data_IF_325239410433
#
_entry.id   IF_325239410433
#
_cell.length_a   1.000
_cell.length_b   1.000
_cell.length_c   1.000
_cell.angle_alpha   90.00
_cell.angle_beta   90.00
_cell.angle_gamma   90.00
#
_symmetry.space_group_name_H-M   'P 1'
#
loop_
_entity.id
_entity.type
_entity.pdbx_description
1 polymer ?
#
# COMPACT_ATOMS: atom_id res chain seq x y z
N UNK A 1 39.97 -5.20 1.79
CA UNK A 1 38.68 -4.48 1.26
C UNK A 1 38.63 -2.94 1.13
N UNK A 2 38.32 -2.68 -0.60
CA UNK A 2 38.59 -1.30 -0.88
C UNK A 2 37.13 -0.59 -0.95
N UNK A 3 36.63 -0.19 -0.39
CA UNK A 3 34.98 0.72 -0.63
C UNK A 3 35.82 1.87 -1.66
N UNK A 4 35.03 2.07 -2.73
CA UNK A 4 35.15 3.34 -3.13
C UNK A 4 33.60 3.85 -3.19
N UNK A 5 34.08 5.39 -2.83
CA UNK A 5 32.92 6.15 -2.98
C UNK A 5 32.77 7.32 -4.47
N UNK A 6 31.86 7.20 -5.22
CA UNK A 6 32.25 8.28 -6.42
C UNK A 6 30.88 9.18 -6.53
N UNK A 7 31.41 10.35 -5.86
CA UNK A 7 31.16 11.62 -5.39
C UNK A 7 30.05 12.45 -6.55
N UNK A 8 30.58 11.66 -8.00
CA UNK A 8 30.06 12.61 -9.32
C UNK A 8 28.80 11.74 -9.48
N UNK A 9 29.05 10.08 -9.52
CA UNK A 9 27.58 9.37 -9.80
C UNK A 9 26.84 9.12 -8.58
N UNK A 10 27.33 9.30 -7.42
CA UNK A 10 26.36 9.23 -5.66
C UNK A 10 26.73 8.04 -5.67
N UNK A 11 27.27 6.62 -6.97
CA UNK A 11 28.02 5.57 -6.63
C UNK A 11 28.82 4.64 -5.22
N UNK A 12 28.34 4.33 -4.77
CA UNK A 12 28.99 3.17 -3.41
C UNK A 12 29.31 1.77 -4.65
N UNK A 13 30.48 1.48 -4.55
CA UNK A 13 30.90 -0.10 -5.21
C UNK A 13 31.98 -0.87 -4.60
N UNK A 14 32.00 -1.52 -4.29
CA UNK A 14 33.29 -2.44 -3.91
C UNK A 14 33.68 -4.19 -4.63
N UNK A 15 34.50 -4.16 -5.06
CA UNK A 15 34.91 -5.25 -5.97
C UNK A 15 34.52 -6.40 -5.69
N UNK A 16 33.72 -6.97 -4.71
CA UNK A 16 34.12 -8.45 -3.80
C UNK A 16 32.98 -8.07 -2.86
N UNK A 17 31.44 -8.70 -2.58
CA UNK A 17 30.62 -8.60 -1.34
C UNK A 17 29.90 -7.12 -1.62
N UNK A 18 29.00 -7.83 -0.44
CA UNK A 18 27.67 -7.43 0.14
C UNK A 18 28.24 -5.94 1.27
N UNK A 19 28.06 -4.87 0.69
CA UNK A 19 27.87 -3.30 1.22
C UNK A 19 26.49 -3.49 1.88
N UNK A 20 26.63 -3.63 3.66
CA UNK A 20 25.59 -3.63 4.60
C UNK A 20 25.37 -1.92 5.28
N UNK A 21 24.61 -1.28 4.99
CA UNK A 21 24.21 0.09 5.71
C UNK A 21 23.31 -0.38 6.74
N UNK A 22 23.50 0.00 8.35
CA UNK A 22 22.54 0.01 9.15
C UNK A 22 22.07 -1.57 8.94
N UNK A 23 22.69 -2.53 8.66
CA UNK A 23 22.25 -3.54 9.26
C UNK A 23 21.54 -4.34 7.74
N UNK A 24 21.23 -3.37 7.03
CA UNK A 24 20.85 -3.73 5.17
C UNK A 24 21.68 -3.52 4.20
N UNK A 25 21.60 -5.66 3.94
CA UNK A 25 22.86 -5.73 2.51
C UNK A 25 22.40 -4.65 1.53
N UNK A 26 23.36 -3.72 1.00
CA UNK A 26 22.66 -3.05 -0.14
C UNK A 26 23.82 -3.76 -1.76
N UNK A 27 22.95 -4.37 -2.40
CA UNK A 27 23.58 -5.73 -3.33
C UNK A 27 24.38 -4.83 -4.17
N UNK A 28 25.46 -5.24 -4.84
CA UNK A 28 25.79 -5.18 -5.89
C UNK A 28 25.09 -5.45 -7.23
N UNK A 29 23.76 -5.96 -7.28
CA UNK A 29 22.78 -6.07 -8.39
C UNK A 29 21.92 -4.71 -8.47
N UNK A 30 21.68 -3.96 -9.12
CA UNK A 30 20.68 -3.22 -9.63
C UNK A 30 18.97 -3.11 -9.63
N UNK A 31 19.18 -3.88 -7.62
CA UNK A 31 17.43 -3.70 -7.51
C UNK A 31 17.45 -2.71 -6.77
N UNK A 32 16.15 -2.22 -7.04
CA UNK A 32 15.42 -0.93 -6.11
C UNK A 32 15.68 -1.24 -4.72
N UNK A 33 16.12 -0.41 -3.83
CA UNK A 33 15.99 -0.55 -2.71
C UNK A 33 14.45 -0.68 -1.98
N UNK A 34 13.84 -1.63 -1.71
CA UNK A 34 12.28 -0.65 -0.57
C UNK A 34 13.07 0.09 0.02
N UNK A 35 12.56 1.18 0.80
CA UNK A 35 12.45 1.80 1.57
C UNK A 35 11.18 1.22 2.09
N UNK A 36 11.26 0.51 3.24
CA UNK A 36 10.84 0.17 4.08
C UNK A 36 10.62 0.60 5.41
N UNK A 37 10.31 0.72 6.59
CA UNK A 37 10.88 1.40 7.38
C UNK A 37 9.96 0.61 9.01
N UNK A 38 10.29 0.90 9.79
CA UNK A 38 10.07 0.01 11.16
C UNK A 38 8.46 0.43 11.56
N UNK A 39 8.00 1.90 11.86
CA UNK A 39 6.53 2.79 11.15
C UNK A 39 5.98 2.01 10.43
N UNK A 40 4.79 1.88 10.76
CA UNK A 40 3.56 1.42 9.91
C UNK A 40 2.65 2.88 10.29
N UNK A 41 2.04 3.48 9.30
CA UNK A 41 0.85 4.24 9.23
C UNK A 41 -0.07 4.06 8.82
N UNK A 42 -1.25 4.24 9.93
CA UNK A 42 -2.80 3.85 9.44
C UNK A 42 -3.59 5.02 9.24
N UNK A 43 -4.15 6.09 7.96
CA UNK A 43 -4.68 7.24 7.94
C UNK A 43 -6.47 6.86 6.93
N UNK A 44 -7.05 7.84 7.36
CA UNK A 44 -8.24 7.71 7.19
C UNK A 44 -9.13 6.62 7.78
N UNK A 45 -10.23 6.40 7.34
CA UNK A 45 -11.39 5.46 7.03
C UNK A 45 -12.64 6.01 7.32
N UNK A 46 -13.09 4.95 7.83
CA UNK A 46 -14.98 5.13 8.20
C UNK A 46 -15.14 4.77 9.35
N UNK A 47 -15.39 5.31 10.37
CA UNK A 47 -15.78 5.04 11.93
C UNK A 47 -17.27 4.93 12.03
N UNK A 48 -18.44 5.22 10.64
CA UNK A 48 -19.64 5.62 11.20
C UNK A 48 -19.44 7.02 10.34
N UNK A 49 -18.42 7.60 9.94
CA UNK A 49 -18.20 8.63 9.37
C UNK A 49 -17.23 9.06 9.24
N UNK A 50 -16.05 9.31 8.16
CA UNK A 50 -15.47 9.53 7.24
C UNK A 50 -14.38 10.47 8.59
N UNK A 51 -13.20 10.01 8.90
CA UNK A 51 -12.08 9.80 9.53
C UNK A 51 -10.78 11.00 8.87
N UNK A 52 -10.35 11.73 10.04
CA UNK A 52 -8.75 12.20 9.47
C UNK A 52 -7.77 11.77 10.08
N UNK A 53 -7.78 10.94 10.92
CA UNK A 53 -7.43 10.73 11.80
C UNK A 53 -5.93 9.62 11.25
N UNK A 54 -4.63 9.32 11.43
CA UNK A 54 -3.48 9.25 11.25
C UNK A 54 -3.00 8.08 12.23
N UNK A 55 -2.99 7.30 12.70
CA UNK A 55 -2.30 6.11 13.48
C UNK A 55 -0.91 5.64 13.25
N UNK A 56 0.07 5.66 14.07
CA UNK A 56 0.91 4.60 13.78
C UNK A 56 1.42 3.39 14.83
N UNK A 57 2.56 2.42 14.18
CA UNK A 57 2.45 1.87 15.21
C UNK A 57 4.40 1.36 15.25
N UNK A 58 4.79 0.37 15.64
CA UNK A 58 6.32 0.32 15.59
C UNK A 58 6.08 -1.22 15.10
N UNK A 59 6.65 -1.69 13.60
CA UNK A 59 6.18 -2.93 12.96
C UNK A 59 6.80 -4.05 13.60
N UNK A 60 8.08 -3.98 14.07
CA UNK A 60 9.13 -4.58 14.56
C UNK A 60 8.77 -5.25 16.14
N UNK A 61 7.60 -4.46 17.23
CA UNK A 61 7.07 -4.50 18.39
C UNK A 61 5.69 -4.99 18.47
N UNK A 62 4.75 -5.87 18.74
CA UNK A 62 3.64 -5.96 19.46
C UNK A 62 3.06 -5.07 19.59
N UNK A 63 2.52 -4.37 20.13
CA UNK A 63 1.36 -3.30 20.60
C UNK A 63 0.67 -2.40 20.09
N UNK A 64 -0.34 -1.41 20.75
CA UNK A 64 -1.34 -0.73 20.56
C UNK A 64 -0.85 0.54 19.33
N UNK A 65 -1.33 1.35 18.48
CA UNK A 65 -1.02 1.82 17.68
C UNK A 65 -1.00 3.40 18.77
N UNK A 66 -0.73 4.20 18.05
CA UNK A 66 -0.93 5.68 18.93
C UNK A 66 -0.95 6.76 17.89
N UNK A 67 -1.61 7.92 18.32
CA UNK A 67 -1.88 8.94 17.31
C UNK A 67 -0.74 9.49 16.75
N UNK A 68 -0.85 9.88 15.52
CA UNK A 68 0.08 10.40 14.45
C UNK A 68 0.09 11.48 14.14
N UNK A 69 -1.49 12.00 14.10
CA UNK A 69 -1.58 13.43 13.19
C UNK A 69 -2.94 12.99 12.67
N UNK A 70 -3.19 14.30 11.53
CA UNK A 70 -4.68 14.26 10.52
C UNK A 70 -4.04 14.01 9.66
N UNK A 71 -4.89 13.51 8.57
CA UNK A 71 -5.61 13.77 7.50
C UNK A 71 -5.73 15.53 7.11
N UNK A 72 -5.47 16.15 5.34
CA UNK A 72 -5.97 17.88 5.74
C UNK A 72 -7.26 17.60 5.73
N UNK A 73 -8.21 16.39 4.73
CA UNK A 73 -9.60 16.07 5.61
C UNK A 73 -9.87 14.91 5.81
N UNK A 74 -11.48 15.11 6.07
CA UNK A 74 -11.38 13.29 7.02
C UNK A 74 -12.71 12.84 5.30
N UNK A 75 -11.61 11.28 5.16
CA UNK A 75 -11.76 10.60 4.15
C UNK A 75 -11.87 9.25 4.44
N UNK A 76 -12.92 8.74 3.73
CA UNK A 76 -12.38 6.59 3.53
C UNK A 76 -12.06 6.38 2.36
N UNK A 77 -11.49 5.14 2.39
CA UNK A 77 -10.45 4.34 1.08
C UNK A 77 -9.70 5.31 0.19
N UNK A 78 -9.15 6.28 0.79
CA UNK A 78 -7.94 6.74 -0.19
C UNK A 78 -6.57 5.29 0.12
N UNK A 79 -5.96 5.69 -1.05
CA UNK A 79 -4.57 4.71 -1.04
C UNK A 79 -3.35 5.29 -0.35
N UNK A 80 -2.48 4.29 -0.13
CA UNK A 80 -1.08 4.88 0.37
C UNK A 80 0.21 4.08 0.33
N UNK A 81 1.05 5.17 -0.27
CA UNK A 81 2.51 4.49 -0.81
C UNK A 81 3.28 5.41 -0.18
N UNK A 82 4.73 5.06 0.02
CA UNK A 82 5.79 6.19 0.75
C UNK A 82 7.14 5.51 -0.39
N UNK A 83 7.92 6.34 0.33
CA UNK A 83 9.45 6.55 -0.34
C UNK A 83 10.35 5.74 1.32
N UNK A 84 9.53 5.76 2.38
CA UNK A 84 10.27 5.26 3.35
C UNK A 84 10.39 6.60 4.33
N UNK A 85 10.62 7.99 3.68
CA UNK A 85 10.72 9.09 4.00
C UNK A 85 9.48 9.78 4.52
N UNK A 86 8.76 9.50 3.11
CA UNK A 86 7.32 10.50 3.05
C UNK A 86 6.47 9.36 3.10
N UNK A 87 5.47 9.46 3.46
CA UNK A 87 3.96 8.36 3.37
C UNK A 87 3.09 9.62 2.88
N UNK A 88 2.03 9.22 1.76
CA UNK A 88 1.42 9.42 0.39
C UNK A 88 0.38 9.25 1.06
N UNK A 89 -0.90 9.76 0.94
CA UNK A 89 -2.12 9.39 1.03
C UNK A 89 -3.01 10.45 -0.15
N UNK A 90 -3.44 9.48 -1.26
CA UNK A 90 -4.47 9.89 -2.32
C UNK A 90 -5.77 9.31 -2.62
N UNK A 91 -6.75 10.48 -3.00
CA UNK A 91 -7.99 9.78 -3.22
C UNK A 91 -8.46 9.82 -1.98
N UNK A 92 -10.03 9.08 -1.80
CA UNK A 92 -10.44 8.89 -1.41
C UNK A 92 -12.70 9.27 -1.62
N UNK A 93 -12.99 8.51 -0.35
CA UNK A 93 -14.85 9.61 -0.48
C UNK A 93 -14.70 10.15 0.89
N UNK A 94 -14.66 11.37 0.75
CA UNK A 94 -15.27 12.79 1.14
C UNK A 94 -16.86 12.36 1.46
N UNK A 95 -17.86 12.40 2.57
CA UNK A 95 -19.07 12.13 2.89
C UNK A 95 -19.41 14.10 2.97
N UNK A 96 -20.40 14.32 2.49
CA UNK A 96 -20.96 15.62 2.53
C UNK A 96 -22.28 15.83 2.54
N UNK A 97 -23.26 16.51 3.30
CA UNK A 97 -24.51 16.62 3.58
C UNK A 97 -24.49 17.63 2.17
N UNK A 98 -25.48 17.41 1.07
CA UNK A 98 -26.34 16.25 0.99
C UNK A 98 -25.61 14.95 0.43
N UNK A 99 -24.88 15.32 -0.59
CA UNK A 99 -23.98 14.48 -1.53
C UNK A 99 -22.27 14.60 -1.45
N UNK A 100 -21.84 12.97 -0.93
CA UNK A 100 -20.46 13.12 -0.69
C UNK A 100 -19.97 12.84 -2.02
N UNK A 101 -18.60 13.10 -2.87
CA UNK A 101 -17.92 12.57 -3.64
C UNK A 101 -16.50 12.20 -3.48
N UNK A 102 -15.97 11.65 -4.90
CA UNK A 102 -14.69 11.48 -4.97
C UNK A 102 -13.86 12.33 -4.25
N UNK A 103 -12.26 12.06 -3.88
CA UNK A 103 -11.63 13.33 -4.00
C UNK A 103 -10.65 13.25 -5.06
N UNK A 104 -9.62 14.01 -5.31
CA UNK A 104 -8.35 13.56 -6.29
C UNK A 104 -7.20 14.17 -4.93
N UNK A 105 -7.79 14.71 -3.78
CA UNK A 105 -6.33 15.39 -2.86
C UNK A 105 -5.43 14.14 -2.96
N UNK A 106 -4.06 14.44 -2.49
CA UNK A 106 -3.18 14.22 -2.45
C UNK A 106 -2.46 14.46 -1.18
N UNK A 107 -2.64 13.73 0.16
CA UNK A 107 -1.66 14.33 1.13
C UNK A 107 -0.28 13.68 1.55
N UNK A 108 0.40 14.73 2.38
CA UNK A 108 1.70 14.11 2.68
C UNK A 108 1.89 14.22 4.20
N UNK A 109 3.08 13.25 4.64
CA UNK A 109 3.49 13.28 5.87
C UNK A 109 4.92 12.80 5.90
N UNK A 110 5.70 13.28 6.82
CA UNK A 110 7.60 13.09 7.05
C UNK A 110 7.15 11.76 8.37
N UNK A 111 7.45 10.84 7.64
CA UNK A 111 7.19 9.51 8.36
C UNK A 111 7.74 9.47 10.25
N UNK A 112 9.06 10.18 9.86
CA UNK A 112 9.98 10.28 11.34
C UNK A 112 9.20 11.22 12.07
N UNK A 113 8.39 11.81 11.94
CA UNK A 113 8.06 13.27 12.52
C UNK A 113 6.80 13.18 13.05
N UNK A 114 6.07 13.18 14.41
CA UNK A 114 4.72 13.59 14.20
C UNK A 114 3.87 14.65 13.94
N UNK A 115 3.07 14.50 13.06
CA UNK A 115 2.73 16.04 12.73
C UNK A 115 1.45 15.66 11.65
N UNK A 116 0.34 16.83 11.68
CA UNK A 116 -0.34 16.33 10.38
C UNK A 116 0.01 16.45 8.88
N UNK A 117 -0.83 15.71 8.42
CA UNK A 117 -0.23 15.95 7.10
C UNK A 117 -0.69 17.63 6.19
N UNK A 118 0.29 17.41 5.39
CA UNK A 118 0.13 18.46 4.26
C UNK A 118 -0.71 18.05 3.03
N UNK A 119 -1.01 19.03 2.17
CA UNK A 119 -1.45 18.49 0.53
C UNK A 119 0.12 18.83 -0.23
N UNK A 120 0.03 17.91 -1.01
CA UNK A 120 0.95 17.24 -1.76
C UNK A 120 0.87 17.99 -3.22
N UNK A 121 -0.26 17.30 -3.39
CA UNK A 121 -0.58 17.78 -4.86
C UNK A 121 -2.17 17.26 -5.21
N UNK A 122 -2.72 17.18 -6.48
CA UNK A 122 -4.04 16.03 -6.77
C UNK A 122 -3.71 14.85 -7.75
N UNK A 123 -4.23 13.88 -7.97
CA UNK A 123 -4.56 13.08 -8.72
C UNK A 123 -5.14 13.73 -9.97
N UNK A 124 -4.83 12.56 -11.32
CA UNK A 124 -5.86 13.58 -12.57
C UNK A 124 -7.40 13.54 -12.59
N UNK A 125 -7.32 12.42 -11.11
CA UNK A 125 -9.18 12.15 -11.40
C UNK A 125 -9.32 11.74 -9.98
N UNK A 126 -10.51 12.48 -9.97
CA UNK A 126 -10.94 12.27 -8.02
C UNK A 126 -11.55 10.80 -8.41
N UNK A 127 -10.92 9.93 -7.40
CA UNK A 127 -10.85 8.47 -7.54
C UNK A 127 -11.42 7.96 -6.05
N UNK A 128 -12.21 7.29 -5.81
CA UNK A 128 -12.38 6.40 -4.37
C UNK A 128 -12.07 4.90 -4.46
N UNK A 129 -11.50 4.79 -3.48
CA UNK A 129 -10.95 3.24 -3.53
C UNK A 129 -9.85 2.69 -4.80
N UNK A 130 -9.04 3.31 -4.77
CA UNK A 130 -7.93 3.05 -5.66
C UNK A 130 -6.74 2.13 -4.53
N UNK A 131 -5.58 1.86 -5.30
CA UNK A 131 -4.79 1.00 -4.86
C UNK A 131 -3.16 1.82 -5.14
N UNK A 132 -2.28 1.91 -4.00
CA UNK A 132 -1.25 2.25 -4.44
C UNK A 132 -0.29 1.40 -4.32
N UNK A 133 1.01 1.91 -5.19
CA UNK A 133 2.29 0.98 -4.77
C UNK A 133 3.61 2.29 -4.98
N UNK A 134 4.89 1.53 -4.89
CA UNK A 134 5.67 2.74 -4.80
C UNK A 134 7.30 2.09 -5.29
N UNK A 135 8.08 2.28 -5.28
CA UNK A 135 9.70 2.17 -6.12
C UNK A 135 10.61 2.93 -5.37
N UNK A 136 10.63 3.52 -4.18
CA UNK A 136 10.83 4.85 -3.08
C UNK A 136 11.16 5.75 -3.99
N UNK A 137 10.81 5.85 -5.63
CA UNK A 137 11.18 7.29 -5.99
C UNK A 137 9.32 7.39 -6.62
N UNK A 138 8.52 6.82 -7.41
CA UNK A 138 7.57 7.00 -7.64
C UNK A 138 6.41 6.52 -7.08
N UNK A 139 5.56 6.92 -6.85
CA UNK A 139 4.31 6.66 -6.07
C UNK A 139 3.02 6.50 -6.80
N UNK A 140 2.32 5.23 -7.54
CA UNK A 140 1.37 5.14 -8.30
C UNK A 140 0.01 4.91 -7.58
N UNK A 141 -0.67 5.47 -8.07
CA UNK A 141 -2.25 5.31 -7.56
C UNK A 141 -3.05 5.06 -8.97
N UNK A 142 -3.75 3.10 -8.96
CA UNK A 142 -4.64 2.75 -10.00
C UNK A 142 -5.82 2.57 -9.61
N UNK A 143 -6.71 2.32 -10.52
CA UNK A 143 -7.74 2.15 -10.08
C UNK A 143 -8.73 2.99 -9.42
N UNK A 144 -10.30 2.54 -9.03
CA UNK A 144 -10.67 3.52 -8.11
C UNK A 144 -12.28 3.70 -8.64
N UNK A 145 -12.82 4.26 -8.55
CA UNK A 145 -14.05 4.95 -9.19
C UNK A 145 -14.74 6.04 -8.91
N UNK A 146 -14.77 6.76 -10.10
CA UNK A 146 -15.22 8.14 -10.71
C UNK A 146 -16.98 8.24 -10.88
N UNK A 147 -17.81 8.06 -10.19
CA UNK A 147 -18.76 7.72 -10.90
C UNK A 147 -19.46 6.30 -11.37
N UNK A 148 -18.38 5.32 -11.94
CA UNK A 148 -18.07 4.25 -12.19
C UNK A 148 -16.71 4.37 -12.49
N UNK A 149 -16.35 2.53 -12.05
CA UNK A 149 -15.00 1.97 -12.49
C UNK A 149 -14.11 2.51 -12.81
N UNK A 150 -12.46 2.57 -12.91
CA UNK A 150 -11.78 3.50 -14.01
C UNK A 150 -10.83 2.65 -14.05
N UNK A 151 -10.04 2.34 -14.95
CA UNK A 151 -8.65 2.03 -14.95
C UNK A 151 -7.65 2.76 -15.01
N UNK A 152 -7.68 3.87 -14.88
CA UNK A 152 -5.99 5.12 -15.06
C UNK A 152 -5.29 4.79 -13.64
N UNK A 153 -4.05 4.52 -13.79
CA UNK A 153 -3.27 4.93 -13.20
C UNK A 153 -2.31 5.96 -13.19
N UNK A 154 -2.49 6.82 -12.29
CA UNK A 154 -1.63 7.73 -11.66
C UNK A 154 0.31 7.37 -11.03
N UNK A 155 0.77 8.41 -11.68
CA UNK A 155 1.74 8.55 -10.84
C UNK A 155 2.48 10.05 -10.38
N UNK A 156 3.06 10.11 -9.16
CA UNK A 156 3.89 11.17 -8.85
C UNK A 156 5.59 10.93 -8.60
N UNK A 157 6.05 12.07 -8.59
CA UNK A 157 7.17 11.61 -8.00
C UNK A 157 7.72 12.15 -6.51
N UNK A 158 7.83 11.01 -5.66
CA UNK A 158 7.40 11.26 -3.86
C UNK A 158 8.21 12.29 -3.29
N UNK A 159 9.40 12.31 -4.25
CA UNK A 159 10.23 13.64 -2.90
C UNK A 159 9.76 14.51 -3.41
N UNK A 160 9.20 14.77 -4.23
CA UNK A 160 8.69 16.39 -4.67
C UNK A 160 7.04 16.72 -4.82
N UNK A 161 6.54 17.54 -4.25
CA UNK A 161 5.10 18.09 -4.06
C UNK A 161 5.00 18.58 -5.74
N UNK A 162 3.76 18.14 -6.04
CA UNK A 162 3.09 18.12 -7.02
C UNK A 162 1.55 17.12 -7.91
N UNK A 163 1.31 17.43 -8.89
CA UNK A 163 0.36 16.73 -9.12
C UNK A 163 0.89 15.81 -10.09
N UNK A 164 -0.16 14.65 -10.03
CA UNK A 164 0.13 13.50 -10.59
C UNK A 164 0.03 13.49 -12.40
N UNK A 165 0.44 12.54 -13.03
CA UNK A 165 0.63 12.64 -14.08
C UNK A 165 -0.09 11.18 -14.85
N UNK A 166 -0.56 11.07 -15.42
CA UNK A 166 -0.98 9.28 -15.93
C UNK A 166 0.63 8.91 -16.94
N UNK A 167 0.41 7.69 -15.45
CA UNK A 167 1.13 6.56 -16.17
C UNK A 167 0.57 5.32 -16.93
N UNK A 168 -0.46 5.17 -17.40
CA UNK A 168 -1.41 4.10 -18.03
C UNK A 168 -2.56 3.48 -17.49
N UNK A 169 -2.99 2.64 -17.66
CA UNK A 169 -4.25 1.64 -17.60
C UNK A 169 -4.00 0.21 -17.24
N UNK A 170 -5.16 0.07 -15.66
CA UNK A 170 -5.11 -1.14 -15.49
C UNK A 170 -5.56 -2.26 -16.73
N UNK A 171 -5.43 -3.49 -17.09
CA UNK A 171 -6.10 -4.43 -17.98
C UNK A 171 -7.98 -4.17 -17.86
N UNK A 172 -7.85 -3.70 -16.31
CA UNK A 172 -9.90 -3.97 -16.27
C UNK A 172 -10.30 -2.56 -15.63
N UNK A 173 -11.29 -1.78 -15.68
CA UNK A 173 -11.53 -0.92 -14.86
C UNK A 173 -12.08 -2.00 -13.24
N UNK A 174 -11.44 -1.22 -11.88
CA UNK A 174 -12.56 -1.86 -11.35
C UNK A 174 -11.76 -0.72 -9.85
N UNK A 175 -12.15 -1.07 -8.69
CA UNK A 175 -12.57 -0.48 -7.35
C UNK A 175 -12.08 -1.02 -6.37
N UNK A 176 -11.39 -0.77 -5.31
CA UNK A 176 -10.97 -1.47 -3.87
C UNK A 176 -10.16 -3.26 -3.96
N UNK A 177 -9.56 -2.42 -5.02
CA UNK A 177 -8.36 -3.13 -5.32
C UNK A 177 -7.32 -2.95 -4.11
N UNK A 178 -6.22 -4.04 -4.26
CA UNK A 178 -4.87 -3.84 -3.61
C UNK A 178 -4.02 -3.56 -4.15
N UNK A 179 -2.60 -2.65 -3.65
CA UNK A 179 -1.27 -3.09 -4.94
C UNK A 179 -0.37 -3.35 -3.37
N UNK A 180 0.78 -3.67 -4.27
CA UNK A 180 2.11 -3.74 -3.28
C UNK A 180 3.30 -3.86 -4.30
N UNK A 181 4.63 -3.85 -3.99
CA UNK A 181 5.80 -3.84 -5.15
C UNK A 181 6.81 -4.40 -4.53
N UNK A 182 7.72 -4.87 -5.68
CA UNK A 182 9.04 -5.17 -5.17
C UNK A 182 10.07 -4.08 -5.53
N UNK A 183 9.34 -2.86 -5.60
CA UNK A 183 10.13 -1.58 -5.84
C UNK A 183 10.88 -1.75 -7.73
N UNK A 184 10.82 -3.08 -8.75
CA UNK A 184 10.74 -2.81 -9.80
C UNK A 184 9.08 -2.67 -10.37
N UNK A 185 8.28 -3.68 -10.05
CA UNK A 185 6.87 -4.15 -9.88
C UNK A 185 6.04 -3.92 -9.58
N UNK A 186 5.09 -2.82 -9.89
CA UNK A 186 3.91 -2.43 -9.02
C UNK A 186 2.85 -3.65 -9.45
N UNK A 187 2.18 -4.46 -8.30
CA UNK A 187 1.41 -5.19 -8.28
C UNK A 187 -0.40 -4.81 -7.90
N UNK A 188 -1.13 -4.92 -8.85
CA UNK A 188 -2.66 -4.58 -8.07
C UNK A 188 -3.41 -6.17 -8.70
N UNK A 189 -4.40 -5.94 -7.45
CA UNK A 189 -4.87 -6.97 -7.06
C UNK A 189 -6.29 -7.00 -6.71
N UNK A 190 -7.07 -7.82 -7.37
CA UNK A 190 -8.69 -8.19 -7.03
C UNK A 190 -9.43 -6.72 -7.20
N UNK A 191 -10.69 -6.67 -6.48
CA UNK A 191 -11.32 -5.50 -6.50
C UNK A 191 -13.07 -5.83 -7.68
N UNK A 192 -13.75 -4.33 -7.88
CA UNK A 192 -14.77 -4.65 -8.03
C UNK A 192 -15.05 -3.67 -9.79
N UNK A 193 -15.91 -4.60 -10.97
CA UNK A 193 -15.92 -3.81 -12.16
C UNK A 193 -17.02 -4.58 -12.77
N UNK A 194 -18.59 -4.29 -11.67
CA UNK A 194 -19.67 -4.92 -12.26
C UNK A 194 -19.77 -6.59 -11.27
N UNK A 195 -18.64 -6.98 -10.85
CA UNK A 195 -18.63 -8.67 -9.82
C UNK A 195 -17.46 -8.24 -9.08
N UNK A 196 -17.25 -8.75 -8.43
CA UNK A 196 -15.65 -9.25 -7.76
C UNK A 196 -14.63 -10.02 -8.65
N UNK A 197 -13.49 -9.20 -8.67
CA UNK A 197 -12.49 -9.50 -9.73
C UNK A 197 -11.00 -10.53 -8.56
N UNK A 198 -10.82 -11.65 -8.96
CA UNK A 198 -9.56 -12.10 -8.84
C UNK A 198 -8.37 -11.57 -9.62
N UNK A 199 -8.00 -10.68 -10.79
CA UNK A 199 -7.40 -10.46 -11.35
C UNK A 199 -6.13 -9.69 -10.27
N UNK A 200 -5.00 -10.25 -10.88
CA UNK A 200 -3.99 -9.51 -10.37
C UNK A 200 -2.76 -9.02 -11.64
N UNK A 201 -2.96 -7.72 -12.40
CA UNK A 201 -2.09 -6.44 -13.05
C UNK A 201 -0.63 -6.61 -12.64
N UNK A 202 0.01 -6.26 -13.35
CA UNK A 202 1.07 -5.32 -12.92
C UNK A 202 1.97 -4.65 -13.79
N UNK A 203 2.91 -3.56 -13.31
CA UNK A 203 3.74 -2.67 -14.46
C UNK A 203 4.76 -2.80 -13.46
N UNK A 204 5.95 -2.43 -14.82
CA UNK A 204 7.08 -2.17 -14.56
C UNK A 204 7.22 -0.77 -13.79
N UNK A 205 7.22 -0.04 -12.59
CA UNK A 205 7.33 1.08 -11.86
C UNK A 205 7.95 2.23 -12.33
N UNK A 206 8.86 1.95 -13.41
CA UNK A 206 10.08 3.10 -13.59
C UNK A 206 9.97 3.37 -15.35
N UNK A 207 8.72 2.92 -15.30
CA UNK A 207 8.59 2.97 -17.37
C UNK A 207 6.79 3.20 -17.33
N UNK A 208 6.85 4.24 -17.93
CA UNK A 208 4.70 4.57 -18.25
C UNK A 208 4.67 3.46 -19.30
N UNK A 209 3.27 2.95 -18.53
CA UNK A 209 2.62 2.24 -19.54
C UNK A 209 1.68 1.21 -19.09
N UNK A 210 1.03 0.44 -19.93
CA UNK A 210 -0.38 -0.15 -19.29
C UNK A 210 0.08 -1.67 -18.90
N UNK A 211 -0.49 -1.87 -17.82
CA UNK A 211 -0.32 -3.17 -17.31
C UNK A 211 -0.73 -4.10 -17.73
N UNK A 212 0.15 -5.12 -17.48
CA UNK A 212 -0.20 -6.14 -18.41
C UNK A 212 -0.83 -7.20 -17.33
N UNK A 213 -1.59 -8.75 -17.50
CA UNK A 213 -1.73 -9.68 -17.15
C UNK A 213 -0.98 -10.17 -15.83
N UNK A 214 -0.80 -10.56 -14.96
CA UNK A 214 0.09 -11.46 -13.65
C UNK A 214 -0.48 -12.86 -13.52
N UNK A 215 -1.94 -12.78 -13.40
CA UNK A 215 -2.15 -13.99 -12.69
C UNK A 215 -3.91 -13.34 -11.81
N UNK A 216 -3.74 -15.14 -10.85
CA UNK A 216 -5.22 -14.71 -10.32
C UNK A 216 -4.73 -14.99 -8.63
N UNK A 217 -5.74 -13.85 -8.15
CA UNK A 217 -6.03 -14.39 -6.92
C UNK A 217 -6.90 -15.84 -6.61
N UNK A 218 -6.61 -16.47 -5.26
CA UNK A 218 -7.20 -17.85 -5.19
C UNK A 218 -8.76 -17.52 -5.01
N UNK A 219 -9.61 -16.61 -4.47
CA UNK A 219 -10.35 -16.12 -4.47
C UNK A 219 -10.80 -14.88 -5.00
N UNK A 220 -12.10 -14.54 -6.29
CA UNK A 220 -12.33 -13.35 -6.38
C UNK A 220 -12.78 -12.40 -5.43
N UNK A 221 -12.38 -11.23 -5.02
CA UNK A 221 -12.50 -10.03 -3.61
C UNK A 221 -12.21 -8.84 -3.74
N UNK A 222 -13.02 -7.88 -3.51
CA UNK A 222 -12.95 -6.53 -3.46
C UNK A 222 -12.35 -5.67 -1.93
N UNK A 223 -11.68 -4.85 -1.57
CA UNK A 223 -11.62 -4.29 -0.56
C UNK A 223 -10.45 -5.07 0.89
N UNK A 224 -9.56 -5.70 -0.29
CA UNK A 224 -8.90 -6.42 0.28
C UNK A 224 -7.38 -4.86 0.50
N UNK A 225 -6.70 -5.68 1.12
CA UNK A 225 -5.70 -5.09 1.53
C UNK A 225 -4.22 -5.74 1.00
N UNK A 226 -3.11 -5.16 1.28
CA UNK A 226 -1.76 -5.71 0.84
C UNK A 226 -0.39 -5.23 1.23
N UNK A 227 0.74 -6.12 1.15
CA UNK A 227 1.98 -5.92 1.78
C UNK A 227 2.70 -6.60 0.98
N UNK A 228 4.49 -6.10 1.20
CA UNK A 228 5.17 -6.97 0.70
C UNK A 228 6.90 -7.33 1.24
N UNK A 229 7.30 -8.20 0.56
CA UNK A 229 8.91 -7.98 0.47
C UNK A 229 9.91 -7.65 -0.36
N UNK A 230 10.81 -7.85 -0.84
CA UNK A 230 11.26 -7.94 -1.69
C UNK A 230 11.09 -8.96 -2.93
N UNK A 231 10.47 -10.47 -2.35
CA UNK A 231 10.27 -11.53 -3.02
C UNK A 231 8.86 -11.58 -3.47
N UNK A 232 8.17 -11.50 -2.25
CA UNK A 232 6.73 -11.68 -1.87
C UNK A 232 5.57 -10.80 -2.36
N UNK A 233 4.40 -10.68 -2.45
CA UNK A 233 3.38 -9.78 -2.36
C UNK A 233 2.16 -10.41 -1.90
N UNK A 234 1.75 -9.97 -0.36
CA UNK A 234 0.58 -10.74 0.36
C UNK A 234 -0.53 -9.78 0.17
N UNK A 235 -1.77 -10.74 -0.08
CA UNK A 235 -3.07 -10.25 -0.53
C UNK A 235 -3.85 -10.74 0.93
N UNK A 236 -4.52 -10.17 1.63
CA UNK A 236 -5.40 -10.29 2.81
C UNK A 236 -6.97 -9.83 3.35
N UNK A 237 -7.94 -10.33 3.43
CA UNK A 237 -9.14 -10.04 3.88
C UNK A 237 -9.67 -9.34 2.83
N UNK A 238 -10.77 -8.74 2.46
CA UNK A 238 -11.92 -8.47 1.70
C UNK A 238 -13.34 -8.58 1.65
N UNK A 239 -13.61 -8.68 0.35
CA UNK A 239 -15.26 -9.57 0.63
C UNK A 239 -15.17 -10.62 -0.84
N UNK A 240 -16.19 -11.59 -0.07
CA UNK A 240 -15.96 -12.39 -1.54
C UNK A 240 -17.60 -12.79 -2.04
N UNK A 241 -18.47 -11.64 -1.47
CA UNK A 241 -19.70 -12.12 -0.90
C UNK A 241 -20.11 -12.16 0.39
N UNK A 242 -19.16 -12.23 1.12
CA UNK A 242 -18.92 -12.36 2.52
C UNK A 242 -17.74 -11.46 3.32
N UNK A 243 -17.44 -10.70 4.37
CA UNK A 243 -16.15 -10.56 4.47
C UNK A 243 -15.32 -11.98 4.48
N UNK A 244 -13.83 -11.45 4.29
CA UNK A 244 -12.98 -12.92 4.04
C UNK A 244 -11.53 -12.74 5.71
N UNK A 245 -11.38 -13.70 5.90
CA UNK A 245 -9.95 -14.00 6.26
C UNK A 245 -8.95 -14.26 5.27
N UNK A 246 -8.98 -14.78 4.17
CA UNK A 246 -7.96 -15.24 3.26
C UNK A 246 -6.82 -14.40 3.25
N UNK A 247 -5.73 -15.05 3.23
CA UNK A 247 -4.19 -14.34 3.16
C UNK A 247 -3.93 -15.14 2.13
N UNK A 248 -3.79 -14.28 0.02
CA UNK A 248 -2.97 -15.41 -0.53
C UNK A 248 -1.45 -14.80 -0.74
N UNK A 249 -0.21 -15.23 -1.19
CA UNK A 249 1.05 -14.85 -2.02
C UNK A 249 1.00 -15.06 -3.34
N UNK A 250 1.83 -14.24 -3.73
CA UNK A 250 3.07 -14.39 -5.00
C UNK A 250 4.10 -13.87 -4.82
N UNK A 251 5.01 -14.83 -5.84
CA UNK A 251 6.63 -14.10 -6.26
C UNK A 251 6.33 -13.24 -6.84
N UNK A 252 6.86 -12.05 -6.79
CA UNK A 252 6.60 -10.58 -7.57
C UNK A 252 6.86 -10.93 -9.28
N UNK A 253 8.48 -11.58 -8.78
CA UNK A 253 9.51 -11.26 -9.92
C UNK A 253 8.85 -12.25 -11.01
N UNK A 254 7.81 -13.06 -10.68
CA UNK A 254 7.53 -14.38 -11.68
C UNK A 254 5.82 -14.67 -11.91
N UNK A 255 5.08 -13.89 -13.01
CA UNK A 255 4.21 -13.93 -13.20
C UNK A 255 3.72 -15.72 -12.67
N UNK A 256 2.02 -15.58 -12.10
CA UNK A 256 1.57 -16.93 -11.90
C UNK A 256 0.55 -16.28 -11.02
N UNK A 257 -0.48 -17.36 -10.75
CA UNK A 257 -1.86 -17.37 -9.97
C UNK A 257 -1.21 -17.47 -8.13
N UNK A 258 -1.96 -16.86 -7.37
CA UNK A 258 -1.56 -16.79 -6.04
C UNK A 258 -1.72 -18.13 -5.28
N UNK A 259 -1.05 -18.34 -4.12
CA UNK A 259 -0.90 -19.48 -3.73
C UNK A 259 -1.65 -19.03 -1.71
N UNK A 260 -2.54 -19.54 -1.56
CA UNK A 260 -2.82 -19.38 -0.39
C UNK A 260 -1.78 -19.84 0.71
N UNK A 261 -1.79 -18.48 1.75
CA UNK A 261 -0.83 -18.19 2.76
C UNK A 261 -1.16 -18.32 4.44
N UNK A 262 -2.54 -18.27 4.53
CA UNK A 262 -3.38 -18.90 5.82
C UNK A 262 -4.41 -17.50 6.22
N UNK A 263 -4.73 -17.61 7.12
CA UNK A 263 -5.74 -16.40 7.90
C UNK A 263 -5.46 -15.25 8.51
N UNK A 264 -6.09 -14.17 8.40
CA UNK A 264 -6.31 -13.47 9.31
C UNK A 264 -7.04 -14.02 10.53
N UNK A 265 -6.52 -13.36 11.65
CA UNK A 265 -7.09 -13.32 13.08
C UNK A 265 -8.89 -13.76 12.73
N UNK A 266 -9.33 -12.47 12.48
CA UNK A 266 -10.81 -12.06 12.27
C UNK A 266 -11.06 -12.42 10.44
N UNK A 267 -12.34 -12.03 10.24
CA UNK A 267 -13.10 -12.08 8.65
C UNK A 267 -12.58 -10.11 8.64
N UNK A 268 -12.14 -9.23 7.45
CA UNK A 268 -11.91 -8.42 7.48
C UNK A 268 -12.27 -7.53 6.33
N UNK A 269 -13.27 -6.67 6.04
CA UNK A 269 -13.67 -6.17 4.92
C UNK A 269 -13.09 -4.34 4.73
N UNK A 270 -11.75 -4.11 4.00
CA UNK A 270 -11.60 -3.09 3.81
C UNK A 270 -10.33 -3.02 5.26
N UNK A 271 -9.58 -3.78 5.15
CA UNK A 271 -8.61 -3.78 5.90
C UNK A 271 -7.52 -2.65 5.42
N UNK A 272 -6.29 -1.85 6.26
CA UNK A 272 -5.35 -1.53 5.30
C UNK A 272 -3.53 -2.80 5.63
N UNK A 273 -2.67 -2.45 5.07
CA UNK A 273 -1.61 -3.46 5.36
C UNK A 273 -0.40 -2.62 5.07
N UNK A 274 0.58 -2.36 5.71
CA UNK A 274 2.09 -2.23 5.31
C UNK A 274 2.84 -3.13 6.04
N UNK A 275 4.48 -3.07 5.89
CA UNK A 275 5.23 -3.69 6.18
C UNK A 275 6.97 -2.99 6.46
N UNK A 276 7.24 -3.81 7.34
CA UNK A 276 9.20 -3.90 7.38
C UNK A 276 9.98 -4.13 6.18
N UNK A 277 9.45 -5.08 5.35
CA UNK A 277 10.11 -6.35 4.62
C UNK A 277 10.20 -7.78 5.60
N UNK A 278 9.97 -7.82 6.74
CA UNK A 278 9.90 -8.85 7.83
C UNK A 278 8.25 -9.08 8.06
N UNK A 279 7.47 -8.37 8.28
CA UNK A 279 6.50 -8.41 8.93
C UNK A 279 5.51 -7.38 8.14
N UNK A 280 4.42 -8.11 8.11
CA UNK A 280 3.36 -7.66 7.12
C UNK A 280 2.56 -7.33 8.35
N UNK A 281 1.76 -6.54 8.18
CA UNK A 281 0.30 -5.55 9.30
C UNK A 281 -0.41 -5.71 9.16
N UNK A 282 -1.78 -5.96 9.26
CA UNK A 282 -2.92 -5.47 8.58
C UNK A 282 -4.18 -5.14 9.79
N UNK A 283 -4.33 -3.94 9.58
CA UNK A 283 -5.26 -2.99 10.72
C UNK A 283 -6.26 -2.44 9.92
N UNK A 284 -7.23 -2.55 10.80
CA UNK A 284 -8.73 -2.08 10.92
C UNK A 284 -9.51 -3.21 10.14
N UNK A 285 -10.29 -2.47 9.34
CA UNK A 285 -11.53 -3.45 8.62
C UNK A 285 -12.38 -3.59 8.92
N UNK A 286 -14.11 -4.11 8.99
CA UNK A 286 -14.73 -4.36 9.11
C UNK A 286 -15.45 -3.56 10.63
N UNK A 287 -15.17 -2.17 10.81
CA UNK A 287 -15.54 -1.26 11.74
C UNK A 287 -14.43 -1.99 12.86
N UNK A 288 -13.44 -2.70 12.81
CA UNK A 288 -12.68 -3.36 13.97
C UNK A 288 -11.50 -2.41 14.33
N UNK A 289 -10.42 -2.62 15.37
CA UNK A 289 -9.26 -2.02 15.40
C UNK A 289 -8.32 -2.83 15.13
N UNK A 290 -8.49 -4.37 15.33
CA UNK A 290 -7.52 -5.01 15.47
C UNK A 290 -6.76 -5.28 14.24
N UNK A 291 -5.49 -5.23 15.07
CA UNK A 291 -4.12 -5.26 13.81
C UNK A 291 -3.70 -6.81 13.90
N UNK A 292 -3.39 -7.45 12.48
CA UNK A 292 -3.00 -9.01 12.72
C UNK A 292 -1.54 -9.02 12.26
N UNK A 293 -0.87 -9.23 12.39
CA UNK A 293 0.72 -9.20 11.74
C UNK A 293 0.76 -11.44 10.80
N UNK A 294 1.52 -11.14 9.90
CA UNK A 294 2.31 -12.18 9.59
C UNK A 294 3.79 -12.18 9.09
N UNK A 295 4.55 -13.00 9.21
CA UNK A 295 6.37 -13.09 8.64
C UNK A 295 6.07 -13.40 7.35
N UNK A 296 6.14 -12.37 6.35
CA UNK A 296 5.88 -12.56 5.10
C UNK A 296 6.84 -13.84 4.32
N UNK A 297 8.22 -14.38 4.84
CA UNK A 297 8.65 -15.11 3.73
C UNK A 297 8.22 -16.52 4.87
N UNK A 298 7.60 -16.54 5.66
CA UNK A 298 7.16 -17.78 5.72
C UNK A 298 5.44 -17.97 5.51
N UNK A 299 4.92 -18.87 4.91
CA UNK A 299 3.24 -18.75 5.09
C UNK A 299 2.53 -19.84 6.33
N UNK A 300 1.43 -18.66 6.87
CA UNK A 300 1.13 -19.42 7.98
C UNK A 300 -0.08 -18.12 8.32
N UNK A 301 -1.00 -18.61 9.37
CA UNK A 301 -1.88 -17.54 10.10
C UNK A 301 -1.58 -16.30 10.93
N UNK A 302 -1.87 -15.86 10.48
CA UNK A 302 -1.43 -14.45 11.35
C UNK A 302 -1.87 -14.19 13.04
N UNK A 303 -1.15 -13.61 13.29
CA UNK A 303 -1.27 -13.45 14.68
C UNK A 303 -1.62 -12.32 15.49
N UNK A 304 -2.38 -11.82 16.37
CA UNK A 304 -2.78 -10.92 16.81
C UNK A 304 -1.38 -9.93 17.48
N UNK A 305 -1.41 -8.62 16.93
CA UNK A 305 -0.20 -7.57 16.67
C UNK A 305 -0.43 -6.38 17.86
N UNK A 306 -2.32 -5.82 18.12
CA UNK A 306 -2.42 -4.96 18.80
C UNK A 306 -3.46 -4.14 18.42
N UNK A 307 -4.32 -2.81 18.45
CA UNK A 307 -5.10 -2.14 17.84
C UNK A 307 -4.76 -0.94 17.77
N UNK A 308 -5.46 -0.61 16.62
CA UNK A 308 -5.60 1.26 16.66
C UNK A 308 -6.22 1.66 17.25
N UNK A 309 -5.85 3.02 17.62
CA UNK A 309 -6.37 3.89 18.46
C UNK A 309 -8.41 3.88 18.18
N UNK A 310 -8.88 3.98 17.10
CA UNK A 310 -9.82 4.01 16.85
C UNK A 310 -10.34 2.80 15.99
N UNK A 311 -11.63 2.32 16.46
CA UNK A 311 -12.27 1.07 14.97
C UNK A 311 -12.73 1.70 13.86
N UNK A 312 -11.98 1.01 12.43
CA UNK A 312 -12.92 1.85 11.25
C UNK A 312 -11.89 0.80 9.95
N UNK A 313 -13.13 1.01 9.16
CA UNK A 313 -13.24 0.33 8.19
C UNK A 313 -12.14 1.18 6.60
N UNK A 314 -11.60 0.63 5.66
CA UNK A 314 -11.51 1.50 4.46
C UNK A 314 -10.01 2.27 5.36
N UNK A 315 -9.03 2.27 6.09
CA UNK A 315 -7.58 3.14 6.03
C UNK A 315 -6.90 3.30 4.99
N UNK A 316 -6.08 3.65 4.87
CA UNK A 316 -5.04 3.28 3.72
C UNK A 316 -3.56 3.45 4.88
N UNK A 317 -2.79 2.31 4.29
CA UNK A 317 -1.39 2.17 4.97
C UNK A 317 -0.30 2.13 4.58
N UNK A 318 0.77 2.81 4.76
CA UNK A 318 2.64 2.89 4.70
C UNK A 318 3.31 2.63 5.38
N UNK A 319 4.55 2.61 5.30
CA UNK A 319 5.38 2.10 6.02
C UNK A 319 6.90 2.99 5.67
N UNK A 320 7.50 3.21 6.64
CA UNK A 320 8.72 3.79 6.64
C UNK A 320 9.65 4.49 7.90
N UNK A 321 10.68 4.91 7.70
CA UNK A 321 11.58 5.91 8.84
C UNK A 321 11.65 7.22 9.40
#
# INVERSE_FOLDING_TARGET
MSLTINHQTNDISNSTGTITINGVAVGGDNTPIIWSGNRGLFGGGDTGSASNVIDYVTIATTGNATDFGDLTVARHSPAACSDGIYGLFGGGFIPADPTGSATNVIDYVTIATLANATDFGDLTVAQYGPAACSNGTYGLFGGGLDGSAINVINYVTIATTGNATDFGDLTAARYGLAACSNGTYGLFGGGWGGSNSNIIDYVTISTTGNATDFGDLTAARRFLASCSDVTYGIFGGGNTGSNSNIIDYVTISTTGNATDFGDLTVVKYGPAACSDLTYGIFGGGSTSNVIDYVTIATPANATDFGDLTVARTSPAACSGD
#
